data_IF_680208302017
#
_entry.id   IF_680208302017
#
_cell.length_a   1.000
_cell.length_b   1.000
_cell.length_c   1.000
_cell.angle_alpha   90.00
_cell.angle_beta   90.00
_cell.angle_gamma   90.00
#
_symmetry.space_group_name_H-M   'P 1'
#
loop_
_entity.id
_entity.type
_entity.pdbx_description
1 polymer ?
#
# COMPACT_ATOMS: atom_id res chain seq x y z
N UNK A 1 10.16 -15.23 5.30
CA UNK A 1 11.10 -14.03 4.77
C UNK A 1 10.79 -13.08 3.53
N UNK A 2 10.69 -11.94 3.56
CA UNK A 2 10.32 -11.02 2.91
C UNK A 2 11.21 -11.04 1.70
N UNK A 3 11.17 -11.39 0.45
CA UNK A 3 12.26 -11.17 -0.45
C UNK A 3 12.81 -9.84 -1.02
N UNK A 4 14.27 -9.58 -0.58
CA UNK A 4 14.60 -8.29 -1.36
C UNK A 4 14.13 -7.61 -2.27
N UNK A 5 13.91 -6.27 -2.12
CA UNK A 5 13.18 -5.15 -3.13
C UNK A 5 11.47 -5.48 -2.92
N UNK A 6 10.86 -6.15 -1.68
CA UNK A 6 9.73 -6.02 -1.69
C UNK A 6 9.14 -4.76 -1.11
N UNK A 7 8.07 -4.56 -1.90
CA UNK A 7 7.17 -3.09 -1.78
C UNK A 7 6.42 -3.22 -0.65
N UNK A 8 6.55 -2.67 0.80
CA UNK A 8 5.77 -2.98 2.23
C UNK A 8 4.83 -1.20 2.14
N UNK A 9 3.42 -1.37 1.95
CA UNK A 9 2.54 -0.42 1.83
C UNK A 9 1.70 -0.41 3.49
N UNK A 10 2.51 0.79 4.28
CA UNK A 10 1.82 0.66 5.70
C UNK A 10 1.02 1.60 5.81
N UNK A 11 -0.54 1.35 5.57
CA UNK A 11 -1.91 2.33 6.03
C UNK A 11 -2.11 2.44 6.86
N UNK A 12 -2.94 3.72 6.98
CA UNK A 12 -4.27 3.90 7.68
C UNK A 12 -5.50 4.75 7.11
N UNK A 13 -6.49 4.70 7.39
CA UNK A 13 -7.45 5.49 6.79
C UNK A 13 -7.32 6.58 6.42
N UNK A 14 -6.52 7.17 6.99
CA UNK A 14 -5.72 8.48 6.54
C UNK A 14 -4.05 9.04 5.86
N UNK A 15 -3.22 8.12 6.06
CA UNK A 15 -1.91 8.04 5.50
C UNK A 15 -1.63 6.58 5.09
N UNK A 16 -0.53 7.03 4.15
CA UNK A 16 0.41 5.39 3.88
C UNK A 16 1.48 5.39 3.43
N UNK A 17 2.27 4.84 4.17
CA UNK A 17 3.58 4.99 3.73
C UNK A 17 4.28 3.82 3.11
N UNK A 18 4.90 4.03 1.79
CA UNK A 18 5.94 2.99 1.50
C UNK A 18 7.28 2.56 0.95
N UNK A 19 6.79 1.91 2.44
CA UNK A 19 8.48 1.11 2.12
C UNK A 19 8.83 0.03 1.73
N UNK A 20 10.90 -0.26 1.43
CA UNK A 20 11.38 -1.09 0.22
C UNK A 20 11.83 -2.21 1.52
N UNK A 21 11.85 -2.88 1.41
CA UNK A 21 13.23 -4.05 1.69
C UNK A 21 14.33 -3.94 1.08
N UNK A 22 15.13 -3.05 1.59
CA UNK A 22 16.77 -3.03 1.10
C UNK A 22 17.84 -4.32 1.59
N UNK A 23 17.22 -4.93 2.71
CA UNK A 23 18.14 -5.67 3.22
C UNK A 23 18.08 -7.64 2.11
N UNK A 24 19.06 -7.23 2.34
CA UNK A 24 19.63 -9.15 1.70
C UNK A 24 19.35 -10.37 2.30
N UNK A 25 19.81 -10.00 3.73
CA UNK A 25 19.11 -11.38 4.50
C UNK A 25 18.55 -10.39 5.65
N UNK A 26 17.05 -10.83 6.24
CA UNK A 26 16.17 -10.30 6.87
C UNK A 26 15.20 -9.04 6.36
N UNK A 27 14.83 -8.61 7.30
CA UNK A 27 13.70 -7.37 7.16
C UNK A 27 14.25 -6.41 7.01
N UNK A 28 14.94 -5.09 6.45
CA UNK A 28 15.36 -3.47 6.33
C UNK A 28 14.47 -2.88 5.86
N UNK A 29 13.29 -1.87 6.07
CA UNK A 29 12.79 -1.51 5.75
C UNK A 29 13.41 -0.02 5.35
N UNK A 30 13.07 0.53 3.54
CA UNK A 30 13.89 1.73 3.80
C UNK A 30 12.34 3.02 3.31
N UNK A 31 11.69 3.72 3.95
CA UNK A 31 10.92 4.57 3.69
C UNK A 31 11.30 5.15 2.27
N UNK A 32 10.19 5.00 1.44
CA UNK A 32 10.30 5.43 -0.27
C UNK A 32 9.73 6.59 -0.15
N UNK A 33 8.64 6.82 0.17
CA UNK A 33 7.12 7.74 0.06
C UNK A 33 6.32 7.58 1.03
N UNK A 34 5.97 8.74 1.44
CA UNK A 34 4.40 8.87 2.66
C UNK A 34 3.54 9.74 1.49
N UNK A 35 2.61 8.59 1.48
CA UNK A 35 0.81 9.64 0.56
C UNK A 35 0.05 9.84 1.49
N UNK A 36 -0.07 11.15 1.30
CA UNK A 36 -1.11 11.74 2.40
C UNK A 36 -2.81 11.82 1.25
N UNK A 37 -3.47 11.47 1.54
CA UNK A 37 -5.25 11.90 0.85
C UNK A 37 -4.92 12.91 -0.47
N UNK A 38 -4.50 13.70 0.62
CA UNK A 38 -4.43 15.36 -1.19
C UNK A 38 -3.21 15.15 -2.12
N UNK A 39 -1.90 13.55 -1.63
CA UNK A 39 -0.85 13.47 -2.97
C UNK A 39 -1.46 12.70 -3.65
N UNK A 40 -2.42 11.49 -3.06
CA UNK A 40 -3.21 10.81 -4.62
C UNK A 40 -4.28 10.96 -5.10
N UNK A 41 -5.21 12.28 -4.15
CA UNK A 41 -5.54 13.52 -4.96
C UNK A 41 -5.40 13.66 -6.59
N UNK A 42 -4.26 14.49 -6.34
CA UNK A 42 -3.13 15.66 -7.54
C UNK A 42 -2.55 13.90 -8.29
N UNK A 43 -2.47 13.21 -7.60
CA UNK A 43 -1.60 11.84 -8.56
C UNK A 43 -2.95 11.19 -9.73
N UNK A 44 -4.12 11.03 -8.85
CA UNK A 44 -5.25 11.02 -9.89
C UNK A 44 -5.85 11.76 -11.14
N UNK A 45 -5.46 13.14 -10.39
CA UNK A 45 -5.94 14.12 -11.42
C UNK A 45 -4.43 13.89 -12.68
N UNK A 46 -3.78 12.89 -12.94
CA UNK A 46 -2.93 12.75 -14.26
C UNK A 46 -3.12 11.70 -14.87
N UNK A 47 -3.74 10.95 -14.02
CA UNK A 47 -4.41 9.49 -14.69
C UNK A 47 -5.68 9.38 -15.28
N UNK A 48 -5.89 9.85 -16.78
CA UNK A 48 -6.83 9.77 -17.47
C UNK A 48 -7.95 9.62 -16.56
N UNK A 49 -9.00 10.50 -16.42
CA UNK A 49 -10.18 10.34 -16.49
C UNK A 49 -11.44 9.01 -17.04
N UNK A 50 -11.34 8.07 -16.65
CA UNK A 50 -12.61 7.41 -17.05
C UNK A 50 -13.69 7.71 -16.00
N UNK A 51 -15.08 8.49 -16.85
CA UNK A 51 -16.15 8.84 -16.74
C UNK A 51 -17.03 8.07 -15.90
N UNK A 52 -16.86 8.00 -14.11
CA UNK A 52 -18.18 7.94 -13.32
C UNK A 52 -17.77 7.02 -12.12
N UNK A 53 -17.36 7.57 -11.19
CA UNK A 53 -17.59 7.37 -9.60
C UNK A 53 -17.39 8.23 -8.87
N UNK A 54 -18.77 9.05 -8.39
CA UNK A 54 -18.96 9.63 -7.36
C UNK A 54 -18.07 9.69 -6.15
N UNK A 55 -17.69 10.59 -5.45
CA UNK A 55 -17.34 10.88 -4.13
C UNK A 55 -18.39 10.53 -3.32
N UNK A 56 -17.25 9.06 -2.40
CA UNK A 56 -17.81 8.56 -1.36
C UNK A 56 -16.77 8.37 -0.32
N UNK A 57 -16.79 9.52 0.39
CA UNK A 57 -16.29 9.21 1.80
C UNK A 57 -14.66 9.10 2.61
N UNK A 58 -14.80 10.13 2.54
CA UNK A 58 -13.12 10.67 2.78
C UNK A 58 -11.68 9.67 3.01
N UNK A 59 -12.60 8.45 4.19
CA UNK A 59 -11.92 7.69 4.49
C UNK A 59 -11.58 6.12 3.60
N UNK A 60 -12.92 6.23 3.16
CA UNK A 60 -13.01 4.81 1.99
C UNK A 60 -12.56 5.56 0.30
N UNK A 61 -12.63 6.41 0.64
CA UNK A 61 -11.92 7.46 -0.93
C UNK A 61 -10.09 7.22 -0.89
N UNK A 62 -9.74 7.51 0.32
CA UNK A 62 -8.33 6.79 0.29
C UNK A 62 -7.50 5.64 0.53
N UNK A 63 -8.46 4.19 1.06
CA UNK A 63 -8.26 3.52 0.70
C UNK A 63 -8.47 3.08 -0.55
N UNK A 64 -9.07 2.79 -1.11
CA UNK A 64 -9.32 2.91 -2.73
C UNK A 64 -8.56 3.42 -3.94
N UNK A 65 -8.71 4.58 -3.41
CA UNK A 65 -6.90 5.39 -4.10
C UNK A 65 -5.95 4.96 -4.28
N UNK A 66 -5.30 4.54 -2.75
CA UNK A 66 -4.02 3.69 -2.42
C UNK A 66 -4.05 1.89 -3.15
N UNK A 67 -5.32 1.56 -3.32
CA UNK A 67 -5.51 0.33 -4.32
C UNK A 67 -5.43 0.66 -5.74
N UNK A 68 -6.34 1.52 -6.04
CA UNK A 68 -5.66 1.91 -7.18
C UNK A 68 -4.36 2.23 -7.89
N UNK A 69 -3.92 3.13 -6.81
CA UNK A 69 -2.01 3.30 -6.98
C UNK A 69 -1.03 2.53 -7.06
N UNK A 70 -1.41 1.51 -6.12
CA UNK A 70 -0.79 0.03 -6.08
C UNK A 70 -0.91 -0.97 -7.52
N UNK A 71 -2.31 -0.99 -7.49
CA UNK A 71 -2.20 -1.67 -9.04
C UNK A 71 -1.83 -1.06 -10.38
N UNK A 72 -1.45 0.24 -10.29
CA UNK A 72 -1.10 1.15 -11.46
C UNK A 72 0.82 0.74 -11.08
N UNK A 73 1.21 0.79 -10.25
CA UNK A 73 2.28 -0.02 -9.44
C UNK A 73 2.53 -0.69 -10.23
N UNK A 74 1.73 -2.08 -10.19
CA UNK A 74 2.00 -3.59 -10.46
C UNK A 74 1.73 -3.48 -11.96
N UNK A 75 0.75 -3.10 -12.63
CA UNK A 75 0.85 -2.82 -13.76
C UNK A 75 1.86 -2.68 -14.76
N UNK A 76 2.77 -1.29 -14.22
CA UNK A 76 4.06 -0.86 -14.68
C UNK A 76 5.57 -2.13 -14.23
N UNK A 77 5.32 -2.64 -13.70
CA UNK A 77 5.81 -3.53 -13.06
C UNK A 77 6.97 -2.87 -11.94
N UNK A 78 6.41 -2.04 -11.04
CA UNK A 78 7.67 -0.92 -10.05
C UNK A 78 8.16 -1.98 -9.12
N UNK A 79 7.31 -3.28 -8.55
CA UNK A 79 7.72 -4.12 -8.00
C UNK A 79 7.42 -5.35 -7.87
N UNK A 80 8.21 -6.37 -7.54
CA UNK A 80 7.75 -8.06 -7.53
C UNK A 80 7.03 -8.64 -6.65
N UNK A 81 7.16 -8.13 -5.50
CA UNK A 81 6.65 -8.67 -4.40
C UNK A 81 5.72 -7.27 -3.43
N UNK A 82 4.84 -7.89 -3.20
CA UNK A 82 4.29 -6.31 -1.85
C UNK A 82 3.76 -6.95 -0.85
N UNK A 83 3.80 -5.91 0.16
CA UNK A 83 3.17 -6.64 1.08
C UNK A 83 2.28 -5.40 2.00
N UNK A 84 1.60 -5.12 2.43
CA UNK A 84 0.44 -4.76 2.96
C UNK A 84 0.19 -5.02 4.43
N UNK A 85 -0.20 -3.40 5.13
CA UNK A 85 -0.20 -3.86 6.56
C UNK A 85 -1.42 -2.47 6.63
N UNK A 86 -2.37 -2.45 7.30
CA UNK A 86 -3.42 -1.78 7.22
C UNK A 86 -4.60 -1.99 8.28
N UNK A 87 -5.46 -1.28 8.93
CA UNK A 87 -6.40 -1.29 9.42
C UNK A 87 -7.73 -2.38 8.67
N UNK A 88 -8.36 -3.19 9.86
CA UNK A 88 -9.67 -4.34 9.09
C UNK A 88 -10.20 -3.62 8.21
N UNK A 89 -10.90 -2.76 8.53
CA UNK A 89 -12.04 -1.62 7.93
C UNK A 89 -11.17 -0.81 6.82
N UNK A 90 -9.85 -0.58 6.57
CA UNK A 90 -9.13 -0.32 5.13
C UNK A 90 -8.73 -1.14 4.60
N UNK A 91 -7.99 -2.53 4.55
CA UNK A 91 -7.65 -3.33 3.95
C UNK A 91 -9.35 -4.02 3.22
N UNK A 92 -10.54 -3.98 3.96
CA UNK A 92 -11.56 -4.73 3.68
C UNK A 92 -12.06 -3.51 2.48
N UNK A 93 -11.62 -2.27 2.37
CA UNK A 93 -11.86 -1.73 0.91
C UNK A 93 -10.93 -1.65 0.24
N UNK A 94 -9.42 -1.84 0.47
CA UNK A 94 -8.38 -2.16 -0.59
C UNK A 94 -8.66 -3.51 -1.49
N UNK A 95 -9.16 -4.47 -0.91
CA UNK A 95 -9.44 -6.02 -1.52
C UNK A 95 -10.32 -5.54 -2.09
N UNK A 96 -11.41 -4.97 -2.23
CA UNK A 96 -12.60 -4.63 -2.83
C UNK A 96 -12.17 -3.94 -4.42
N UNK A 97 -11.13 -3.46 -4.15
CA UNK A 97 -10.38 -2.73 -5.55
C UNK A 97 -9.21 -3.63 -5.87
N UNK A 98 -8.58 -4.30 -5.53
CA UNK A 98 -7.53 -4.90 -5.72
C UNK A 98 -7.47 -5.74 -7.30
N UNK A 99 -6.71 -5.11 -8.18
CA UNK A 99 -6.23 -5.97 -9.30
C UNK A 99 -5.92 -6.97 -9.23
N UNK A 100 -6.08 -7.88 -10.43
CA UNK A 100 -5.58 -9.37 -10.34
C UNK A 100 -4.20 -9.51 -10.15
N UNK A 101 -3.43 -8.71 -11.31
CA UNK A 101 -2.07 -8.18 -10.67
C UNK A 101 -1.58 -7.92 -9.64
N UNK A 102 -2.02 -7.11 -8.78
CA UNK A 102 -1.54 -6.65 -7.32
C UNK A 102 -1.86 -8.11 -6.17
N UNK A 103 -2.83 -8.77 -6.45
CA UNK A 103 -3.09 -9.64 -5.99
C UNK A 103 -1.71 -11.07 -5.96
N UNK A 104 -1.47 -11.20 -7.05
CA UNK A 104 -0.64 -11.78 -7.69
C UNK A 104 0.77 -11.99 -7.29
N UNK A 105 1.02 -10.43 -6.54
CA UNK A 105 2.35 -9.56 -6.21
C UNK A 105 1.94 -9.63 -4.55
N UNK A 106 1.16 -9.79 -4.44
CA UNK A 106 1.04 -9.41 -2.97
C UNK A 106 1.35 -10.71 -1.86
N UNK A 107 2.29 -10.65 -1.40
CA UNK A 107 2.94 -11.91 -0.48
C UNK A 107 2.27 -11.96 0.64
N UNK A 108 1.81 -11.13 1.67
CA UNK A 108 1.44 -10.66 2.92
C UNK A 108 1.04 -9.86 3.28
N UNK A 109 -0.32 -10.12 3.61
CA UNK A 109 -1.46 -8.80 4.47
C UNK A 109 -1.24 -8.98 5.74
N UNK A 110 -1.22 -8.36 6.39
CA UNK A 110 -1.30 -7.60 7.94
C UNK A 110 -2.24 -7.03 8.51
N UNK A 111 -3.55 -7.16 8.88
CA UNK A 111 -4.65 -6.54 9.62
C UNK A 111 -4.34 -5.79 10.87
N UNK A 112 -3.11 -4.55 10.68
CA UNK A 112 -2.63 -4.46 11.74
C UNK A 112 -2.15 -2.92 11.63
N UNK A 113 -2.70 -1.44 12.35
CA UNK A 113 -1.70 -0.65 12.39
C UNK A 113 -0.66 -0.11 12.61
N UNK A 114 -0.24 -0.14 11.89
CA UNK A 114 1.63 0.38 11.99
C UNK A 114 1.92 1.87 12.02
N UNK A 115 1.28 2.36 11.17
CA UNK A 115 1.75 3.44 10.89
C UNK A 115 1.56 4.54 12.32
N UNK A 116 1.60 3.89 13.27
CA UNK A 116 2.06 4.99 14.49
C UNK A 116 2.47 3.92 15.33
N UNK A 117 3.73 2.73 14.59
CA UNK A 117 4.70 1.68 15.68
C UNK A 117 6.10 1.89 14.84
N UNK A 118 7.00 2.20 15.28
CA UNK A 118 8.27 2.16 15.22
C UNK A 118 8.33 1.25 13.62
N UNK A 119 10.08 1.52 13.68
CA UNK A 119 10.43 0.79 12.42
C UNK A 119 10.93 -0.48 12.16
N UNK A 120 11.55 -0.19 13.79
CA UNK A 120 11.70 -1.89 14.08
C UNK A 120 10.31 -3.12 14.45
N UNK A 121 9.20 -2.27 14.96
CA UNK A 121 8.24 -2.73 15.19
C UNK A 121 7.45 -3.49 13.57
N UNK A 122 7.53 -2.39 12.86
CA UNK A 122 7.14 -2.78 11.54
C UNK A 122 7.92 -4.07 10.47
N UNK A 123 8.96 -3.92 11.09
CA UNK A 123 10.13 -5.44 10.52
C UNK A 123 9.63 -6.32 10.80
N UNK A 124 9.70 -6.18 12.76
CA UNK A 124 9.40 -7.79 13.11
C UNK A 124 7.85 -7.94 12.59
N UNK A 125 6.79 -7.14 12.07
CA UNK A 125 5.70 -7.97 11.97
C UNK A 125 5.61 -8.59 10.43
N UNK A 126 6.61 -8.06 9.80
CA UNK A 126 6.64 -8.62 7.83
C UNK A 126 8.11 -10.31 8.72
N UNK A 127 8.67 -10.11 9.84
CA UNK A 127 10.15 -10.85 9.52
C UNK A 127 9.37 -12.42 10.01
N UNK A 128 8.14 -11.89 11.43
CA UNK A 128 7.02 -13.21 11.61
C UNK A 128 6.81 -14.00 10.73
#
# INVERSE_FOLDING_TARGET
MLPHNTLVVVADGHSATLYRNVAKHGVELSEVEKLSPGDLDKQSAGAVMDEGSPRAEEEAGFAAQLAQYLNALALKHKYDDLAVAADPSTLGVMRKHYHKELQFRLRKELSKTLTNSDLAAIEAAFTA
#
